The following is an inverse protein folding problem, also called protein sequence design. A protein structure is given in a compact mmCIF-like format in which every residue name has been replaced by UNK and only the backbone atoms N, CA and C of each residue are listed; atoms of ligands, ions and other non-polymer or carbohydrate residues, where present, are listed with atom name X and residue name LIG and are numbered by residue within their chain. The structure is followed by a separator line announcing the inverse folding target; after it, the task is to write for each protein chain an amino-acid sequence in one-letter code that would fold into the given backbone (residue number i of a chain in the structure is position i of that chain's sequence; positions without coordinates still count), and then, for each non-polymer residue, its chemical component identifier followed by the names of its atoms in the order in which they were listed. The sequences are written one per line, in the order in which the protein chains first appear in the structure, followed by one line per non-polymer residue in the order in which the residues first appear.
data_IF_044865747143
#
_entry.id   IF_044865747143
#
_cell.length_a   1.000
_cell.length_b   1.000
_cell.length_c   1.000
_cell.angle_alpha   90.00
_cell.angle_beta   90.00
_cell.angle_gamma   90.00
#
_symmetry.space_group_name_H-M   'P 1'
#
loop_
_entity.id
_entity.type
_entity.pdbx_description
1 polymer ?
#
# COMPACT_ATOMS: atom_id res chain seq x y z
N UNK A 1 38.46 -10.85 -16.27
CA UNK A 1 37.68 -10.03 -15.75
C UNK A 1 36.26 -10.46 -15.17
N UNK A 2 35.83 -10.94 -14.68
CA UNK A 2 33.99 -10.37 -14.56
C UNK A 2 34.11 -9.66 -13.48
N UNK A 3 33.36 -8.46 -13.22
CA UNK A 3 32.85 -8.15 -12.94
C UNK A 3 31.20 -8.41 -12.19
N UNK A 4 31.57 -8.82 -11.00
CA UNK A 4 30.67 -9.31 -10.35
C UNK A 4 29.35 -9.11 -9.61
N UNK A 5 27.52 -8.90 -10.43
CA UNK A 5 26.44 -8.57 -10.22
C UNK A 5 26.31 -9.53 -8.98
N UNK A 6 26.24 -8.99 -8.15
CA UNK A 6 25.32 -9.28 -6.44
C UNK A 6 24.17 -8.57 -6.12
N UNK A 7 23.56 -8.09 -7.34
CA UNK A 7 21.98 -7.80 -7.10
C UNK A 7 21.35 -8.80 -8.68
N UNK A 8 21.04 -9.55 -7.62
CA UNK A 8 19.96 -10.54 -8.11
C UNK A 8 18.68 -9.69 -8.28
N UNK A 9 18.20 -8.85 -9.07
CA UNK A 9 16.61 -8.48 -9.52
C UNK A 9 15.82 -9.70 -9.82
N UNK A 10 15.22 -10.52 -8.72
CA UNK A 10 14.21 -11.09 -9.30
C UNK A 10 12.86 -10.27 -10.29
N UNK A 11 13.21 -10.17 -10.83
CA UNK A 11 12.02 -9.51 -11.97
C UNK A 11 11.02 -10.65 -12.66
N UNK A 12 9.16 -10.33 -11.74
CA UNK A 12 8.45 -10.70 -12.54
C UNK A 12 8.01 -10.09 -13.81
N UNK A 13 8.56 -10.22 -15.51
CA UNK A 13 8.52 -9.61 -16.55
C UNK A 13 7.08 -8.51 -16.32
N UNK A 14 6.85 -7.70 -16.58
CA UNK A 14 5.48 -6.96 -16.61
C UNK A 14 4.78 -6.30 -15.59
N UNK A 15 5.26 -7.00 -14.30
CA UNK A 15 4.18 -6.54 -13.27
C UNK A 15 5.02 -5.39 -12.67
N UNK A 16 4.63 -4.38 -11.52
CA UNK A 16 4.83 -3.08 -10.93
C UNK A 16 5.44 -3.65 -9.78
N UNK A 17 5.39 -4.79 -9.49
CA UNK A 17 5.82 -5.37 -7.95
C UNK A 17 7.26 -6.48 -8.69
N UNK A 18 8.49 -6.00 -7.91
CA UNK A 18 9.57 -6.74 -7.18
C UNK A 18 10.10 -6.96 -6.38
N UNK A 19 10.94 -8.15 -6.40
CA UNK A 19 11.64 -8.47 -5.02
C UNK A 19 13.00 -8.41 -5.59
N UNK A 20 13.96 -7.46 -4.71
CA UNK A 20 15.30 -7.34 -4.75
C UNK A 20 15.83 -7.77 -3.59
N UNK A 21 17.14 -8.56 -4.29
CA UNK A 21 18.04 -9.56 -2.81
C UNK A 21 19.01 -9.57 -3.18
N UNK A 22 20.23 -8.87 -2.03
CA UNK A 22 21.61 -8.79 -2.18
C UNK A 22 22.35 -9.89 -1.33
N UNK A 23 23.01 -10.74 -1.25
CA UNK A 23 23.58 -11.35 -0.69
C UNK A 23 25.21 -10.75 0.17
N UNK A 24 25.42 -9.22 -0.04
CA UNK A 24 26.44 -8.64 0.17
C UNK A 24 26.14 -7.17 0.66
N UNK A 25 26.72 -6.41 1.58
CA UNK A 25 26.65 -5.09 0.87
C UNK A 25 27.00 -4.21 -0.62
N UNK A 26 26.48 -2.91 -1.14
CA UNK A 26 26.99 -2.88 -2.04
C UNK A 26 27.50 -1.31 -2.00
N UNK A 27 28.40 -1.07 -3.51
CA UNK A 27 29.04 -0.05 -2.93
C UNK A 27 28.00 1.30 -3.28
N UNK A 28 28.17 2.05 -3.27
CA UNK A 28 27.53 3.59 -3.65
C UNK A 28 27.33 3.65 -5.27
N UNK A 29 25.83 3.33 -5.48
CA UNK A 29 25.19 3.59 -6.31
C UNK A 29 24.17 4.84 -6.86
N UNK A 30 24.03 5.92 -7.89
CA UNK A 30 23.78 6.93 -8.16
C UNK A 30 22.54 6.39 -9.34
N UNK A 31 21.21 6.53 -8.54
CA UNK A 31 20.15 6.05 -9.84
C UNK A 31 19.00 7.44 -9.92
N UNK A 32 18.28 7.37 -11.10
CA UNK A 32 17.10 8.03 -10.69
C UNK A 32 16.24 6.93 -10.31
N UNK A 33 15.06 7.20 -9.27
CA UNK A 33 14.53 6.64 -8.59
C UNK A 33 12.79 6.73 -9.27
N UNK A 34 11.94 6.00 -10.00
CA UNK A 34 11.04 6.30 -10.48
C UNK A 34 9.92 6.30 -9.14
N UNK A 35 8.52 6.68 -9.25
CA UNK A 35 7.34 6.65 -7.98
C UNK A 35 7.21 4.99 -7.72
N UNK A 36 7.44 4.86 -6.46
CA UNK A 36 7.33 3.93 -5.72
C UNK A 36 7.28 3.52 -4.59
N UNK A 37 6.75 2.08 -3.82
CA UNK A 37 6.73 2.20 -2.47
C UNK A 37 7.82 0.84 -2.44
N UNK A 38 8.86 0.95 -1.10
CA UNK A 38 9.75 0.49 -1.20
C UNK A 38 9.89 0.02 0.66
N UNK A 39 9.33 -1.74 0.50
CA UNK A 39 9.20 -2.17 1.79
C UNK A 39 11.04 -2.80 2.48
N UNK A 40 11.71 -2.48 3.20
CA UNK A 40 12.66 -3.72 3.42
C UNK A 40 11.98 -5.11 4.27
N UNK A 41 12.66 -6.05 3.88
CA UNK A 41 12.12 -7.04 4.67
C UNK A 41 13.31 -7.93 5.61
N UNK A 42 14.34 -7.50 5.39
CA UNK A 42 15.51 -8.43 5.62
C UNK A 42 16.84 -6.97 5.46
N UNK A 43 17.46 -7.09 6.39
CA UNK A 43 18.94 -6.05 5.84
C UNK A 43 18.30 -4.66 6.41
N UNK A 44 19.54 -3.77 5.81
CA UNK A 44 19.28 -2.41 5.78
C UNK A 44 20.04 -1.62 4.80
N UNK A 45 19.34 -0.50 4.31
CA UNK A 45 19.77 0.05 2.89
C UNK A 45 20.26 1.71 3.31
N UNK A 46 20.82 2.12 2.88
CA UNK A 46 21.01 3.58 3.34
C UNK A 46 20.59 4.29 1.52
N UNK A 47 20.18 5.27 1.55
CA UNK A 47 18.92 6.49 0.50
C UNK A 47 19.53 7.78 0.93
N UNK A 48 20.57 8.35 -0.19
CA UNK A 48 20.93 9.50 -0.22
C UNK A 48 19.96 10.70 -1.20
N UNK A 49 19.77 12.02 -1.08
CA UNK A 49 19.03 12.60 -1.78
C UNK A 49 19.38 14.32 -1.21
N UNK A 50 20.31 15.15 -2.37
CA UNK A 50 20.78 15.90 -2.22
C UNK A 50 21.61 15.96 -1.15
N UNK A 51 21.96 16.86 -0.05
CA UNK A 51 22.68 16.92 1.43
C UNK A 51 22.14 15.76 2.29
N UNK A 52 20.77 15.02 2.01
CA UNK A 52 20.31 14.01 3.06
C UNK A 52 20.64 13.08 3.10
N UNK A 53 20.78 12.25 3.90
CA UNK A 53 21.00 10.78 4.18
C UNK A 53 20.17 10.03 5.03
N UNK A 54 19.15 8.51 4.38
CA UNK A 54 18.21 7.99 5.08
C UNK A 54 18.66 6.93 4.86
N UNK A 55 18.83 6.10 6.43
CA UNK A 55 18.99 5.02 6.78
C UNK A 55 17.53 4.19 6.90
N UNK A 56 17.25 3.17 6.33
CA UNK A 56 16.05 2.55 6.68
C UNK A 56 15.67 0.73 6.41
N UNK A 57 15.28 0.29 7.58
CA UNK A 57 15.52 -0.95 8.18
C UNK A 57 13.80 -1.47 7.62
N UNK A 58 13.73 -3.26 8.21
CA UNK A 58 12.69 -3.90 7.88
C UNK A 58 11.25 -3.56 8.86
N UNK A 59 11.58 -2.07 9.74
CA UNK A 59 10.54 -1.62 10.11
C UNK A 59 10.09 -0.42 9.68
N UNK A 60 10.77 0.01 8.41
CA UNK A 60 10.17 1.38 8.11
C UNK A 60 10.38 1.10 6.16
N UNK A 61 8.99 1.33 5.83
CA UNK A 61 8.91 1.98 4.14
C UNK A 61 9.69 2.93 4.02
N UNK A 62 10.13 2.90 2.18
CA UNK A 62 10.29 4.45 1.69
C UNK A 62 9.20 4.74 0.83
N UNK A 63 8.48 5.74 0.60
CA UNK A 63 7.84 6.26 -0.45
C UNK A 63 8.59 7.53 -1.26
N UNK A 64 8.39 7.20 -2.85
CA UNK A 64 9.09 7.85 -3.64
C UNK A 64 7.84 8.34 -4.45
N UNK A 65 7.63 9.14 -4.33
CA UNK A 65 6.41 10.11 -4.71
C UNK A 65 6.24 10.99 -6.03
N UNK A 66 7.67 11.53 -6.30
CA UNK A 66 8.17 12.09 -7.54
C UNK A 66 9.44 11.14 -8.33
N UNK A 67 9.96 11.36 -9.49
CA UNK A 67 11.33 10.93 -10.30
C UNK A 67 12.31 11.73 -9.56
N UNK A 68 13.17 11.16 -8.67
CA UNK A 68 14.20 11.80 -8.20
C UNK A 68 15.24 11.12 -8.57
N UNK A 69 16.37 11.92 -8.50
CA UNK A 69 18.03 11.41 -8.49
C UNK A 69 18.31 11.34 -6.65
N UNK A 70 18.67 9.91 -6.55
CA UNK A 70 19.10 9.20 -5.35
C UNK A 70 20.64 8.50 -5.38
N UNK A 71 21.42 8.45 -4.21
CA UNK A 71 22.33 7.96 -4.43
C UNK A 71 22.06 6.57 -3.42
N UNK A 72 22.28 5.53 -3.44
CA UNK A 72 21.85 4.41 -2.39
C UNK A 72 22.91 2.71 -2.12
N UNK A 73 22.80 2.95 -1.30
CA UNK A 73 23.99 1.37 -0.61
C UNK A 73 23.17 0.39 0.07
N UNK A 74 23.12 -0.72 0.01
CA UNK A 74 22.50 -2.00 0.97
C UNK A 74 24.17 -1.86 2.01
N UNK A 75 23.69 -1.67 3.51
CA UNK A 75 25.03 -1.49 4.63
C UNK A 75 24.87 -2.91 5.09
N UNK A 76 23.50 -3.71 5.07
CA UNK A 76 23.77 -4.84 5.92
C UNK A 76 23.12 -5.67 5.15
N UNK A 77 23.94 -6.93 4.73
CA UNK A 77 23.50 -8.15 3.96
C UNK A 77 24.51 -8.71 3.86
N UNK A 78 24.59 -10.36 4.28
CA UNK A 78 25.19 -11.41 4.07
C UNK A 78 24.65 -12.39 3.32
N UNK A 79 25.61 -13.88 3.22
CA UNK A 79 24.89 -15.04 1.92
C UNK A 79 23.60 -15.47 3.46
N UNK A 80 24.16 -15.73 4.81
CA UNK A 80 23.02 -16.37 5.57
C UNK A 80 21.93 -15.31 6.01
N UNK A 81 21.79 -14.03 6.22
CA UNK A 81 21.11 -12.88 6.09
C UNK A 81 21.33 -12.10 4.82
N UNK A 82 20.40 -12.45 3.77
CA UNK A 82 20.36 -11.57 2.40
C UNK A 82 19.30 -9.65 3.19
N UNK A 83 20.08 -9.09 2.33
CA UNK A 83 18.95 -8.04 2.11
C UNK A 83 17.53 -8.62 0.91
N UNK A 84 16.74 -8.20 1.66
CA UNK A 84 15.34 -8.23 0.94
C UNK A 84 14.75 -6.82 0.91
N UNK A 85 14.03 -6.78 -0.22
CA UNK A 85 13.45 -5.62 -0.31
C UNK A 85 12.14 -5.68 -1.58
N UNK A 86 10.95 -5.19 -1.40
CA UNK A 86 10.19 -5.37 -1.88
C UNK A 86 9.80 -3.99 -2.58
N UNK A 87 9.43 -4.08 -3.63
CA UNK A 87 9.67 -2.39 -4.61
C UNK A 87 7.88 -2.65 -5.13
N UNK A 88 7.15 -1.82 -5.29
CA UNK A 88 6.09 -1.68 -6.13
C UNK A 88 6.35 -0.52 -6.42
N UNK A 89 6.68 -0.07 -7.95
CA UNK A 89 6.59 1.13 -8.88
C UNK A 89 4.84 1.20 -9.06
N UNK A 90 4.80 2.41 -9.12
CA UNK A 90 3.50 3.16 -9.46
C UNK A 90 3.81 3.92 -10.81
N UNK A 91 2.79 4.05 -12.17
CA UNK A 91 3.03 4.60 -13.11
C UNK A 91 2.17 5.97 -13.02
N UNK A 92 2.79 6.92 -13.26
CA UNK A 92 2.15 8.55 -12.51
C UNK A 92 0.68 8.51 -13.17
N UNK A 93 0.44 8.33 -14.89
CA UNK A 93 -0.68 7.93 -15.37
C UNK A 93 -1.77 7.68 -14.48
N UNK A 94 -1.36 6.12 -14.33
CA UNK A 94 -2.30 5.39 -13.62
C UNK A 94 -2.69 6.12 -11.72
N UNK A 95 -1.74 6.74 -11.29
CA UNK A 95 -1.97 7.35 -10.05
C UNK A 95 -3.00 8.54 -10.65
N UNK A 96 -2.48 9.47 -11.16
CA UNK A 96 -3.31 10.80 -11.74
C UNK A 96 -4.58 10.17 -12.03
N UNK A 97 -5.20 9.27 -12.46
CA UNK A 97 -6.50 8.95 -12.64
C UNK A 97 -6.75 8.19 -11.44
N UNK A 98 -6.56 7.51 -10.74
CA UNK A 98 -6.82 7.41 -9.30
C UNK A 98 -7.05 8.45 -8.43
N UNK A 99 -6.49 9.54 -8.44
CA UNK A 99 -6.12 11.15 -7.69
C UNK A 99 -7.70 11.49 -8.33
N UNK A 100 -7.97 11.59 -9.49
CA UNK A 100 -9.22 12.12 -10.40
C UNK A 100 -10.58 11.28 -9.76
N UNK A 101 -10.25 10.00 -9.92
CA UNK A 101 -11.52 9.16 -9.09
C UNK A 101 -11.95 9.12 -7.73
N UNK A 102 -10.19 9.66 -6.91
CA UNK A 102 -10.59 9.79 -5.65
C UNK A 102 -11.17 11.07 -5.20
N UNK A 103 -11.83 10.84 -3.80
CA UNK A 103 -12.24 12.31 -3.35
C UNK A 103 -10.97 13.19 -2.92
N UNK A 104 -10.96 14.35 -3.50
CA UNK A 104 -9.72 14.94 -3.10
C UNK A 104 -9.98 15.57 -1.46
N UNK A 105 -9.56 14.90 -0.86
CA UNK A 105 -9.14 15.47 0.47
C UNK A 105 -7.43 15.21 1.84
N UNK A 106 -7.16 16.24 2.30
CA UNK A 106 -5.94 16.53 2.80
C UNK A 106 -4.83 16.34 1.78
N UNK A 107 -4.89 17.36 1.03
CA UNK A 107 -3.36 17.69 0.18
C UNK A 107 -3.06 18.78 1.30
N UNK A 108 -1.57 18.53 1.36
CA UNK A 108 -0.94 19.07 2.45
C UNK A 108 -0.88 20.68 1.99
N UNK A 109 -1.13 21.59 2.70
CA UNK A 109 -1.25 23.10 2.17
C UNK A 109 0.67 23.08 1.93
N UNK A 110 1.37 22.77 2.31
CA UNK A 110 2.77 22.53 2.40
C UNK A 110 3.46 21.65 1.08
N UNK A 111 4.39 21.82 0.17
CA UNK A 111 4.80 20.88 -0.40
C UNK A 111 6.27 19.96 0.21
N UNK A 112 5.11 18.66 -0.01
CA UNK A 112 6.18 17.02 0.88
C UNK A 112 7.08 16.92 0.18
N UNK A 113 8.34 16.00 0.72
CA UNK A 113 9.34 15.60 0.24
C UNK A 113 9.05 14.93 -0.80
N UNK A 114 9.82 14.84 -2.18
CA UNK A 114 9.54 13.71 -3.42
C UNK A 114 10.05 12.39 -2.70
N UNK A 115 10.52 12.26 -1.51
CA UNK A 115 10.84 10.98 -0.79
C UNK A 115 10.78 10.62 0.37
N UNK A 116 9.96 10.31 0.88
CA UNK A 116 9.53 9.65 2.25
C UNK A 116 9.55 8.66 2.76
N UNK A 117 9.94 8.81 4.49
CA UNK A 117 10.15 7.43 4.55
C UNK A 117 9.14 7.47 6.16
N UNK A 118 8.70 6.44 6.57
CA UNK A 118 7.92 6.33 8.03
C UNK A 118 8.03 4.70 8.24
N UNK A 119 7.11 4.46 9.43
CA UNK A 119 7.28 3.12 10.24
C UNK A 119 5.95 2.22 9.10
N UNK A 120 6.31 0.79 9.14
CA UNK A 120 5.53 0.11 8.66
C UNK A 120 4.39 -0.18 9.99
N UNK A 121 3.22 -0.44 9.24
CA UNK A 121 2.29 -0.80 10.26
C UNK A 121 1.61 -2.15 9.64
N UNK A 122 0.96 -2.67 10.96
CA UNK A 122 0.33 -4.11 10.25
C UNK A 122 -0.73 -4.03 8.75
N UNK A 123 -1.28 -3.39 9.26
CA UNK A 123 -2.41 -3.08 7.72
C UNK A 123 -1.83 -3.34 6.73
N UNK A 124 -0.53 -2.37 6.73
CA UNK A 124 0.60 -2.05 5.54
C UNK A 124 0.73 -3.35 4.88
N UNK A 125 1.41 -4.13 6.09
CA UNK A 125 2.02 -5.25 6.34
C UNK A 125 1.60 -6.34 5.56
N UNK A 126 0.17 -6.33 5.83
CA UNK A 126 -1.23 -7.41 5.02
C UNK A 126 -1.07 -7.60 3.98
N UNK A 127 -1.58 -5.68 3.49
CA UNK A 127 -1.76 -5.94 2.50
C UNK A 127 -0.29 -6.17 1.39
N UNK A 128 0.91 -6.02 1.66
CA UNK A 128 2.11 -6.15 0.68
C UNK A 128 2.08 -7.62 0.94
N UNK A 129 1.91 -8.38 1.89
CA UNK A 129 2.03 -10.15 2.18
C UNK A 129 0.99 -10.15 0.69
N UNK A 130 -0.32 -10.02 1.08
CA UNK A 130 -1.22 -10.08 -0.04
C UNK A 130 -0.40 -10.36 -1.24
N UNK A 131 -0.01 -8.86 -1.54
CA UNK A 131 0.30 -8.60 -3.40
C UNK A 131 1.90 -9.94 -3.76
N UNK A 132 2.47 -10.04 -2.53
CA UNK A 132 3.87 -10.84 -2.39
C UNK A 132 3.38 -12.41 -2.61
N UNK A 133 2.24 -12.89 -2.20
CA UNK A 133 1.50 -13.94 -2.41
C UNK A 133 1.07 -14.34 -3.53
N UNK A 134 0.30 -12.79 -4.44
CA UNK A 134 -0.12 -12.92 -6.03
C UNK A 134 0.94 -13.14 -6.46
N UNK A 135 2.28 -12.85 -7.00
CA UNK A 135 3.51 -13.50 -7.81
C UNK A 135 3.32 -15.18 -7.88
N UNK A 136 3.17 -15.65 -6.88
CA UNK A 136 3.08 -17.07 -6.51
C UNK A 136 1.89 -17.58 -7.56
N UNK A 137 0.99 -17.06 -7.80
CA UNK A 137 -0.15 -17.74 -8.62
C UNK A 137 -0.37 -16.27 -9.64
N UNK A 138 0.60 -16.17 -11.00
CA UNK A 138 0.64 -15.40 -11.31
C UNK A 138 -1.24 -14.95 -12.28
N UNK A 139 -1.81 -16.22 -12.44
CA UNK A 139 -3.28 -16.38 -13.27
C UNK A 139 -4.02 -15.45 -12.96
N UNK A 140 -3.76 -16.01 -11.48
CA UNK A 140 -5.02 -15.35 -10.75
C UNK A 140 -5.30 -13.46 -10.47
N UNK A 141 -4.18 -12.86 -10.85
CA UNK A 141 -3.80 -11.63 -11.04
C UNK A 141 -5.11 -10.65 -11.16
N UNK A 142 -5.16 -11.36 -12.77
CA UNK A 142 -6.48 -10.30 -13.21
C UNK A 142 -7.82 -10.95 -12.62
N UNK A 143 -8.02 -11.85 -12.56
CA UNK A 143 -9.27 -12.33 -11.52
C UNK A 143 -9.51 -11.75 -10.74
N UNK A 144 -8.39 -11.67 -9.45
CA UNK A 144 -8.49 -11.52 -7.99
C UNK A 144 -8.40 -10.23 -7.76
N UNK A 145 -7.62 -9.37 -8.39
CA UNK A 145 -7.95 -8.24 -8.31
C UNK A 145 -8.88 -7.43 -8.05
N UNK A 146 -10.00 -7.80 -8.62
CA UNK A 146 -11.33 -6.80 -9.05
C UNK A 146 -12.11 -7.42 -7.63
N UNK A 147 -11.76 -8.86 -7.53
CA UNK A 147 -12.69 -9.48 -6.34
C UNK A 147 -11.67 -9.39 -5.06
N UNK A 148 -10.52 -8.75 -4.78
CA UNK A 148 -10.26 -8.14 -3.68
C UNK A 148 -10.58 -6.69 -3.41
N UNK A 149 -11.08 -6.09 -4.22
CA UNK A 149 -11.72 -4.34 -3.92
C UNK A 149 -13.19 -4.95 -3.62
N UNK A 150 -13.97 -5.58 -4.37
CA UNK A 150 -15.25 -5.91 -4.11
C UNK A 150 -15.18 -6.35 -2.36
N UNK A 151 -14.77 -7.48 -1.93
CA UNK A 151 -14.11 -8.41 -0.99
C UNK A 151 -14.26 -7.08 0.68
N UNK A 152 -12.93 -6.39 -0.22
CA UNK A 152 -12.46 -4.93 0.41
C UNK A 152 -14.32 -4.37 1.19
N UNK A 153 -15.00 -3.76 0.52
CA UNK A 153 -15.71 -3.36 0.50
C UNK A 153 -17.17 -4.10 1.26
N UNK A 154 -17.30 -4.96 0.38
CA UNK A 154 -18.33 -6.33 1.94
C UNK A 154 -18.18 -5.99 3.07
N UNK A 155 -17.01 -6.45 3.33
CA UNK A 155 -16.09 -5.68 4.70
C UNK A 155 -16.08 -4.90 5.42
N UNK A 156 -15.89 -3.55 4.74
CA UNK A 156 -16.42 -2.16 5.30
C UNK A 156 -17.56 -1.91 4.96
N UNK A 157 -18.50 -2.66 4.33
CA UNK A 157 -19.91 -2.44 4.70
C UNK A 157 -20.72 -3.25 6.08
N UNK A 158 -19.90 -4.67 6.18
CA UNK A 158 -20.35 -5.69 7.00
C UNK A 158 -20.00 -4.89 8.73
N UNK A 159 -18.31 -4.17 8.79
CA UNK A 159 -18.35 -3.52 10.17
C UNK A 159 -19.18 -2.19 10.37
N UNK A 160 -19.80 -1.76 9.33
CA UNK A 160 -20.11 -0.56 9.03
C UNK A 160 -21.74 -1.00 10.02
N UNK A 161 -22.08 -2.01 9.20
CA UNK A 161 -23.72 -2.59 9.73
C UNK A 161 -23.47 -3.32 11.46
N UNK A 162 -22.21 -3.86 12.32
CA UNK A 162 -21.74 -4.36 12.99
C UNK A 162 -21.72 -3.13 14.40
N UNK A 163 -21.15 -1.53 13.96
CA UNK A 163 -21.03 -0.91 14.68
C UNK A 163 -22.16 0.18 15.04
N UNK A 164 -23.01 0.00 14.33
CA UNK A 164 -24.34 0.74 13.80
C UNK A 164 -25.65 -0.13 14.68
N UNK A 165 -25.59 -0.93 14.25
CA UNK A 165 -26.34 -2.42 15.29
C UNK A 165 -25.69 -2.98 16.78
N UNK A 166 -24.60 -2.90 16.69
CA UNK A 166 -23.47 -3.31 17.93
C UNK A 166 -23.26 -2.56 18.89
N UNK A 167 -22.78 -1.46 18.56
CA UNK A 167 -21.81 -0.48 19.14
C UNK A 167 -22.84 0.85 19.07
N UNK A 168 -24.10 0.74 18.48
CA UNK A 168 -25.52 1.88 18.46
C UNK A 168 -24.98 3.04 18.06
N UNK A 169 -24.13 2.96 16.78
CA UNK A 169 -23.23 4.39 15.87
C UNK A 169 -24.27 4.48 15.28
N UNK A 170 -24.11 6.20 15.11
CA UNK A 170 -25.36 6.25 13.97
C UNK A 170 -24.67 6.08 12.34
N UNK A 171 -25.68 6.43 11.46
CA UNK A 171 -25.49 5.91 9.99
C UNK A 171 -23.90 6.56 9.59
N UNK A 172 -24.02 8.16 9.69
CA UNK A 172 -22.75 9.11 9.77
C UNK A 172 -21.51 8.94 10.30
N UNK A 173 -21.54 8.66 11.78
CA UNK A 173 -20.51 8.33 12.36
C UNK A 173 -19.86 6.74 11.44
N UNK A 174 -20.54 5.85 11.23
CA UNK A 174 -20.08 4.58 10.94
C UNK A 174 -20.08 5.00 9.45
N UNK A 175 -20.39 5.50 9.11
CA UNK A 175 -19.74 5.43 7.34
C UNK A 175 -18.32 6.24 6.88
N UNK A 176 -18.33 7.37 8.56
CA UNK A 176 -16.84 7.96 7.99
C UNK A 176 -15.80 7.00 8.95
N UNK A 177 -16.28 6.14 10.18
CA UNK A 177 -15.17 5.39 10.52
C UNK A 177 -14.68 3.84 10.10
N UNK A 178 -15.38 3.88 9.08
CA UNK A 178 -15.48 2.89 7.65
C UNK A 178 -14.32 3.01 6.88
N UNK A 179 -14.47 3.96 6.56
CA UNK A 179 -13.73 5.29 5.26
C UNK A 179 -14.14 5.54 4.22
N UNK A 180 -16.04 5.49 4.25
CA UNK A 180 -16.52 6.15 3.44
C UNK A 180 -16.40 7.88 3.63
N UNK A 181 -16.34 8.68 2.46
CA UNK A 181 -16.32 9.77 2.59
C UNK A 181 -17.86 10.86 1.87
N UNK A 182 -18.93 9.80 1.65
CA UNK A 182 -19.86 9.94 0.95
C UNK A 182 -20.98 9.41 1.46
N UNK A 183 -21.89 10.07 2.66
CA UNK A 183 -22.59 9.34 3.21
C UNK A 183 -23.82 8.34 2.06
N UNK A 184 -24.44 9.69 1.25
CA UNK A 184 -24.75 8.88 -0.14
C UNK A 184 -24.07 7.91 -1.26
N UNK A 185 -23.07 7.61 -1.37
CA UNK A 185 -21.84 6.54 -1.87
C UNK A 185 -22.26 5.29 -1.32
N UNK A 186 -22.10 5.50 0.19
CA UNK A 186 -22.01 4.61 1.37
C UNK A 186 -23.64 3.90 1.51
N UNK A 187 -24.43 4.66 1.54
CA UNK A 187 -25.89 4.48 1.06
C UNK A 187 -26.41 3.57 0.52
N UNK A 188 -25.88 3.93 -0.87
CA UNK A 188 -25.93 3.12 -2.09
C UNK A 188 -25.31 1.94 -2.08
N UNK A 189 -23.94 1.74 -2.01
CA UNK A 189 -23.37 0.20 -1.81
C UNK A 189 -23.95 -0.28 -0.52
N UNK A 190 -24.38 -0.17 0.29
CA UNK A 190 -24.98 -0.50 1.65
C UNK A 190 -26.46 -0.87 1.47
N UNK A 191 -27.09 -0.31 0.43
CA UNK A 191 -28.54 -0.79 -0.15
C UNK A 191 -28.41 -1.74 -0.70
N UNK A 192 -27.41 -1.66 -1.90
CA UNK A 192 -27.15 -2.74 -2.74
C UNK A 192 -26.45 -3.81 -2.20
N UNK A 193 -26.02 -3.93 -1.01
CA UNK A 193 -25.37 -5.31 -0.59
C UNK A 193 -26.43 -5.41 0.56
N UNK A 194 -27.19 -5.22 1.28
CA UNK A 194 -28.39 -5.32 2.31
C UNK A 194 -29.62 -5.60 2.18
N UNK A 195 -29.58 -5.22 0.88
CA UNK A 195 -31.15 -4.69 0.42
C UNK A 195 -32.20 -3.76 0.84
N UNK A 196 -31.74 -2.74 2.06
CA UNK A 196 -31.98 -2.15 2.52
C UNK A 196 -31.33 -0.54 2.71
N UNK A 197 -31.70 0.74 2.50
CA UNK A 197 -31.09 1.34 3.44
C UNK A 197 -30.42 1.84 4.88
N UNK A 198 -28.99 2.12 4.98
CA UNK A 198 -28.91 1.93 6.49
C UNK A 198 -29.54 1.96 7.81
N UNK A 199 -30.28 3.29 7.40
CA UNK A 199 -31.49 3.64 8.41
C UNK A 199 -32.49 2.71 8.63
N UNK A 200 -32.85 2.06 7.59
CA UNK A 200 -34.41 1.46 7.48
C UNK A 200 -33.66 0.21 8.21
N UNK A 201 -32.20 -0.42 7.77
CA UNK A 201 -31.91 -1.81 8.66
C UNK A 201 -31.89 -0.92 10.34
N UNK A 202 -31.26 0.23 10.66
CA UNK A 202 -31.06 -0.23 12.13
C UNK A 202 -32.37 0.31 12.58
N UNK A 203 -33.34 0.75 12.05
CA UNK A 203 -35.02 0.95 12.53
C UNK A 203 -35.65 -0.59 12.91
N UNK A 204 -35.32 -1.45 11.52
CA UNK A 204 -35.76 -2.80 11.55
C UNK A 204 -35.14 -3.68 13.07
N UNK A 205 -33.58 -3.65 13.50
CA UNK A 205 -32.99 -4.23 14.23
C UNK A 205 -33.67 -3.31 15.49
N UNK A 206 -33.41 -2.24 15.74
CA UNK A 206 -34.32 -1.80 16.61
C UNK A 206 -35.51 -2.46 17.31
N UNK A 207 -36.60 -2.12 16.25
CA UNK A 207 -37.85 -3.30 16.73
C UNK A 207 -37.78 -4.57 16.86
N UNK A 208 -37.06 -5.28 17.03
CA UNK A 208 -36.65 -6.81 17.17
C UNK A 208 -36.41 -6.94 18.59
N UNK A 209 -35.55 -6.04 18.93
CA UNK A 209 -35.05 -6.57 20.08
C UNK A 209 -36.06 -5.12 21.43
#
# INVERSE_FOLDING_TARGET
MRFGVCCQRLQTLGAPLHVIRSDAPSELIHAVHRPALCLIVQGRKEVGLGDEQYVYDPLSYLVVAVTVPVSGQVIEASCDAPYLCIRLDFDPVQIARLIADAPLSGVPDEPQRGLFLDRVDQPLLETVLRLVRLLDTPRDIGMLAPLALQYQKQLRLQEARRLMINEGLDVSSACYRVGYESPSQFSREYSRQFGCPPSTDLSRVRQIV
#
